data_IF_899640186441
#
_entry.id   IF_899640186441
#
_cell.length_a   1.000
_cell.length_b   1.000
_cell.length_c   1.000
_cell.angle_alpha   90.00
_cell.angle_beta   90.00
_cell.angle_gamma   90.00
#
_symmetry.space_group_name_H-M   'P 1'
#
loop_
_entity.id
_entity.type
_entity.pdbx_description
1 polymer ?
#
# COMPACT_ATOMS: atom_id res chain seq x y z
N UNK A 1 -1.40 -6.09 -24.35
CA UNK A 1 -1.10 -6.17 -22.74
C UNK A 1 0.40 -7.48 -23.08
N UNK A 2 -0.24 -8.29 -23.94
CA UNK A 2 0.11 -9.55 -23.96
C UNK A 2 0.97 -9.99 -25.25
N UNK A 3 0.53 -8.78 -26.08
CA UNK A 3 0.95 -8.71 -27.52
C UNK A 3 2.58 -8.37 -27.66
N UNK A 4 2.95 -9.89 -28.85
CA UNK A 4 3.97 -9.80 -28.49
C UNK A 4 4.67 -8.80 -30.07
N UNK A 5 5.31 -7.85 -29.74
CA UNK A 5 5.59 -6.56 -30.61
C UNK A 5 7.04 -7.13 -31.58
N UNK A 6 7.20 -8.23 -31.19
CA UNK A 6 8.74 -9.17 -31.98
C UNK A 6 9.68 -9.72 -31.20
N UNK A 7 10.78 -9.77 -31.86
CA UNK A 7 11.94 -10.22 -31.02
C UNK A 7 12.85 -9.37 -30.65
N UNK A 8 14.23 -9.19 -29.31
CA UNK A 8 14.57 -8.28 -29.33
C UNK A 8 15.50 -7.74 -30.45
N UNK A 9 15.97 -6.58 -30.62
CA UNK A 9 16.89 -5.66 -31.77
C UNK A 9 18.33 -6.34 -31.80
N UNK A 10 18.76 -7.08 -32.74
CA UNK A 10 19.68 -7.86 -33.23
C UNK A 10 20.82 -7.58 -32.16
N UNK A 11 21.10 -6.08 -32.32
CA UNK A 11 21.80 -5.10 -31.58
C UNK A 11 22.04 -5.76 -30.23
N UNK A 12 20.80 -5.55 -29.47
CA UNK A 12 20.62 -5.57 -27.97
C UNK A 12 21.10 -7.39 -27.77
N UNK A 13 20.02 -8.04 -28.71
CA UNK A 13 21.13 -9.74 -28.45
C UNK A 13 22.36 -9.67 -28.27
N UNK A 14 23.33 -9.30 -29.06
CA UNK A 14 24.63 -9.34 -28.89
C UNK A 14 25.36 -8.84 -28.13
N UNK A 15 24.53 -7.83 -27.59
CA UNK A 15 25.30 -7.22 -26.16
C UNK A 15 24.85 -7.96 -24.90
N UNK A 16 23.86 -8.06 -24.65
CA UNK A 16 22.95 -8.82 -23.59
C UNK A 16 23.46 -10.36 -23.14
N UNK A 17 23.73 -11.04 -24.49
CA UNK A 17 23.69 -12.62 -24.89
C UNK A 17 22.55 -13.15 -25.09
N UNK A 18 21.82 -12.38 -24.76
CA UNK A 18 20.41 -13.18 -25.08
C UNK A 18 19.63 -13.95 -26.69
N UNK A 19 19.05 -14.80 -26.87
CA UNK A 19 18.71 -15.35 -27.72
C UNK A 19 17.96 -13.97 -29.00
N UNK A 20 18.53 -14.09 -30.47
CA UNK A 20 17.99 -13.43 -31.17
C UNK A 20 16.26 -13.42 -31.71
N UNK A 21 15.93 -14.49 -31.09
CA UNK A 21 14.44 -14.75 -31.36
C UNK A 21 13.55 -14.40 -29.85
N UNK A 22 14.12 -14.02 -28.60
CA UNK A 22 13.45 -13.82 -27.87
C UNK A 22 12.52 -12.65 -27.58
N UNK A 23 10.97 -12.95 -27.26
CA UNK A 23 10.24 -12.31 -27.49
C UNK A 23 10.28 -10.83 -26.66
N UNK A 24 9.90 -9.61 -27.10
CA UNK A 24 9.32 -8.63 -26.75
C UNK A 24 8.03 -8.36 -26.54
N UNK A 25 6.89 -8.20 -25.24
CA UNK A 25 5.69 -7.57 -25.37
C UNK A 25 5.60 -6.06 -25.48
N UNK A 26 4.31 -6.18 -25.42
CA UNK A 26 3.86 -4.98 -25.16
C UNK A 26 4.25 -4.33 -23.76
N UNK A 27 3.97 -5.20 -22.66
CA UNK A 27 3.95 -4.74 -21.64
C UNK A 27 2.97 -4.25 -20.76
N UNK A 28 2.83 -3.95 -19.20
CA UNK A 28 1.98 -3.50 -18.63
C UNK A 28 2.59 -2.40 -17.23
N UNK A 29 2.00 -1.15 -17.11
CA UNK A 29 2.39 -0.57 -15.75
C UNK A 29 2.78 -1.02 -14.55
N UNK A 30 3.46 -0.17 -13.81
CA UNK A 30 3.90 -1.48 -12.46
C UNK A 30 3.06 -1.46 -12.00
N UNK A 31 1.79 -1.07 -11.33
CA UNK A 31 1.12 -1.42 -9.97
C UNK A 31 0.42 -2.64 -11.09
N UNK A 32 -0.03 -2.40 -12.08
CA UNK A 32 -0.78 -3.56 -12.95
C UNK A 32 0.10 -4.90 -12.78
N UNK A 33 1.16 -4.74 -13.20
CA UNK A 33 2.27 -5.84 -13.18
C UNK A 33 2.71 -6.06 -11.22
N UNK A 34 2.41 -5.78 -10.42
CA UNK A 34 1.77 -6.04 -9.21
C UNK A 34 0.71 -6.75 -8.99
N UNK A 35 -0.17 -6.12 -9.67
CA UNK A 35 -2.09 -6.66 -9.13
C UNK A 35 -2.28 -7.85 -10.19
N UNK A 36 -1.38 -8.17 -11.29
CA UNK A 36 -1.51 -9.39 -11.88
C UNK A 36 -1.23 -10.54 -11.28
N UNK A 37 -0.45 -11.06 -10.68
CA UNK A 37 -0.52 -12.80 -9.73
C UNK A 37 -1.15 -12.49 -9.02
N UNK A 38 -2.13 -11.50 -8.15
CA UNK A 38 -3.32 -12.03 -7.18
C UNK A 38 -4.48 -11.96 -7.98
N UNK A 39 -4.15 -11.29 -9.44
CA UNK A 39 -5.78 -11.69 -10.20
C UNK A 39 -5.72 -13.05 -10.90
N UNK A 40 -4.65 -13.61 -11.00
CA UNK A 40 -4.80 -14.96 -11.47
C UNK A 40 -4.44 -16.54 -10.42
N UNK A 41 -4.46 -15.50 -8.69
CA UNK A 41 -4.05 -17.04 -7.38
C UNK A 41 -5.23 -16.41 -6.92
N UNK A 42 -5.82 -15.39 -6.26
CA UNK A 42 -6.14 -15.15 -5.14
C UNK A 42 -7.91 -15.00 -5.72
N UNK A 43 -8.35 -15.36 -4.46
CA UNK A 43 -10.42 -15.07 -4.70
C UNK A 43 -10.45 -13.98 -4.41
N UNK A 44 -11.59 -12.98 -5.39
CA UNK A 44 -12.40 -11.51 -4.84
C UNK A 44 -13.54 -11.99 -3.92
N UNK A 45 -13.34 -10.81 -2.61
CA UNK A 45 -12.93 -9.78 -2.75
C UNK A 45 -11.58 -9.62 -1.80
N UNK A 46 -10.73 -8.88 -2.77
CA UNK A 46 -8.88 -8.48 -2.18
C UNK A 46 -9.04 -7.31 -2.24
N UNK A 47 -7.81 -6.51 -2.05
CA UNK A 47 -7.18 -5.56 -2.34
C UNK A 47 -5.80 -5.40 -2.72
N UNK A 48 -4.91 -4.94 -3.19
CA UNK A 48 -3.37 -4.77 -2.98
C UNK A 48 -2.54 -2.92 -3.12
N UNK A 49 -2.03 -3.20 -1.99
CA UNK A 49 -1.34 -1.92 -1.26
C UNK A 49 0.04 -1.72 -1.93
N UNK A 50 0.23 -1.41 -3.22
CA UNK A 50 1.73 -1.14 -3.50
C UNK A 50 2.09 0.00 -3.01
N UNK A 51 3.19 -0.37 -2.14
CA UNK A 51 4.21 0.75 -1.65
C UNK A 51 5.72 1.24 -2.26
N UNK A 52 5.30 2.67 -2.25
CA UNK A 52 6.83 2.84 -2.79
C UNK A 52 7.07 4.63 -2.79
N UNK A 53 7.22 5.54 -3.36
CA UNK A 53 7.47 6.70 -3.65
C UNK A 53 6.08 7.05 -3.04
N UNK A 54 4.61 6.54 -4.32
CA UNK A 54 3.81 6.51 -3.72
C UNK A 54 3.30 5.18 -3.15
N UNK A 55 2.20 5.43 -2.44
CA UNK A 55 1.15 4.32 -1.67
C UNK A 55 0.08 4.34 -2.88
N UNK A 56 -0.35 3.22 -3.32
CA UNK A 56 -1.36 3.13 -4.58
C UNK A 56 -2.15 1.78 -4.41
N UNK A 57 -3.39 2.01 -3.60
CA UNK A 57 -4.20 1.13 -3.26
C UNK A 57 -5.01 0.78 -4.38
N UNK A 58 -5.32 -0.36 -4.87
CA UNK A 58 -6.28 -1.23 -5.32
C UNK A 58 -7.62 -2.52 -4.92
N UNK A 59 -8.63 -2.35 -5.49
CA UNK A 59 -9.73 -2.68 -4.78
C UNK A 59 -10.41 -3.76 -5.81
N UNK A 60 -9.82 -5.33 -5.49
CA UNK A 60 -11.03 -5.92 -6.85
C UNK A 60 -11.61 -7.17 -6.62
N UNK A 61 -13.05 -7.01 -6.64
CA UNK A 61 -14.41 -7.71 -6.18
C UNK A 61 -14.79 -6.61 -5.18
N UNK A 62 -14.35 -5.72 -4.65
CA UNK A 62 -14.84 -4.62 -3.55
C UNK A 62 -16.55 -4.11 -3.89
N UNK A 63 -16.87 -3.72 -3.13
CA UNK A 63 -18.06 -2.79 -2.82
C UNK A 63 -18.02 -1.53 -3.86
N UNK A 64 -19.46 -1.37 -4.27
CA UNK A 64 -19.69 -0.39 -5.33
C UNK A 64 -20.04 1.15 -4.41
N UNK A 65 -18.73 1.82 -4.73
CA UNK A 65 -18.70 3.35 -4.29
C UNK A 65 -18.75 4.41 -5.37
N UNK A 66 -19.13 5.44 -5.19
CA UNK A 66 -19.18 6.77 -6.10
C UNK A 66 -17.58 7.02 -5.24
N UNK A 67 -16.95 7.20 -6.46
CA UNK A 67 -15.02 7.60 -6.16
C UNK A 67 -15.32 9.33 -6.25
N UNK A 68 -14.59 10.08 -5.25
CA UNK A 68 -14.42 10.95 -5.03
C UNK A 68 -12.74 11.76 -5.45
N UNK A 69 -13.21 12.08 -6.87
CA UNK A 69 -11.39 12.99 -7.47
C UNK A 69 -10.83 13.83 -6.86
N UNK A 70 -11.89 14.33 -5.71
CA UNK A 70 -10.73 15.57 -4.94
C UNK A 70 -9.91 15.03 -4.02
N UNK A 71 -10.49 13.68 -4.05
CA UNK A 71 -9.40 12.62 -2.95
C UNK A 71 -8.80 12.00 -3.51
N UNK A 72 -7.81 11.81 -4.79
CA UNK A 72 -6.83 11.41 -5.60
C UNK A 72 -7.27 10.27 -5.74
N UNK A 73 -8.91 9.67 -6.18
CA UNK A 73 -9.29 8.29 -6.65
C UNK A 73 -9.76 8.04 -7.67
N UNK A 74 -9.37 7.35 -8.75
CA UNK A 74 -9.68 7.22 -9.85
C UNK A 74 -10.23 5.53 -10.13
N UNK A 75 -10.42 5.38 -11.56
CA UNK A 75 -10.31 3.87 -11.65
C UNK A 75 -9.20 3.37 -12.94
N UNK A 76 -7.99 2.57 -12.78
CA UNK A 76 -7.50 1.64 -13.45
C UNK A 76 -8.30 0.51 -14.38
N UNK A 77 -7.72 0.48 -15.20
CA UNK A 77 -7.91 -1.20 -16.02
C UNK A 77 -6.80 -2.26 -16.16
N UNK A 78 -7.24 -3.12 -15.31
CA UNK A 78 -6.48 -4.34 -15.02
C UNK A 78 -5.55 -4.81 -16.28
N UNK A 79 -4.63 -5.84 -15.99
CA UNK A 79 -4.42 -6.57 -17.30
C UNK A 79 -4.96 -7.20 -17.55
N UNK A 80 -6.04 -7.94 -17.34
CA UNK A 80 -7.14 -8.75 -18.14
C UNK A 80 -8.61 -7.50 -18.81
N UNK A 81 -8.17 -6.48 -18.34
CA UNK A 81 -9.33 -5.40 -19.32
C UNK A 81 -10.31 -4.87 -18.29
N UNK A 82 -10.07 -5.29 -17.06
CA UNK A 82 -11.65 -5.45 -16.19
C UNK A 82 -10.99 -4.03 -15.32
N UNK A 83 -12.32 -2.78 -14.37
CA UNK A 83 -12.12 -1.74 -14.02
C UNK A 83 -11.14 -1.84 -12.73
N UNK A 84 -10.00 -1.44 -12.00
CA UNK A 84 -9.91 -1.75 -10.55
C UNK A 84 -10.43 -0.08 -10.22
N UNK A 85 -11.29 -0.06 -8.98
CA UNK A 85 -10.89 1.02 -8.19
C UNK A 85 -9.75 1.49 -7.98
N UNK A 86 -9.43 2.69 -7.61
CA UNK A 86 -7.92 2.85 -6.72
C UNK A 86 -7.59 4.23 -6.40
N UNK A 87 -7.11 4.23 -5.41
CA UNK A 87 -6.75 5.55 -4.42
C UNK A 87 -5.12 5.73 -3.86
N UNK A 88 -4.52 6.51 -4.34
CA UNK A 88 -3.25 7.15 -4.15
C UNK A 88 -2.50 8.17 -3.39
N UNK A 89 -1.65 7.94 -2.68
CA UNK A 89 -0.86 9.07 -1.63
C UNK A 89 0.28 9.09 -1.57
N UNK A 90 0.90 9.66 -1.84
CA UNK A 90 2.25 9.64 -1.37
C UNK A 90 3.36 9.62 -0.23
N UNK A 91 2.99 8.26 -0.04
CA UNK A 91 3.08 7.75 1.37
C UNK A 91 4.68 7.45 2.04
N UNK A 92 5.83 6.76 0.58
CA UNK A 92 6.78 6.83 0.87
C UNK A 92 7.71 8.26 0.89
N UNK A 93 7.00 9.12 0.21
CA UNK A 93 7.83 10.63 -0.07
C UNK A 93 7.29 10.98 1.61
N UNK A 94 6.41 10.90 2.19
CA UNK A 94 5.71 11.58 3.36
C UNK A 94 6.53 11.08 4.83
N UNK A 95 6.82 9.52 4.69
CA UNK A 95 7.53 8.68 5.33
C UNK A 95 9.32 9.14 5.36
N UNK A 96 9.69 9.56 4.00
CA UNK A 96 10.91 9.73 4.30
C UNK A 96 11.37 11.21 5.11
N UNK A 97 10.57 12.13 4.78
CA UNK A 97 9.94 13.42 5.16
C UNK A 97 10.46 13.82 6.94
N UNK A 98 9.09 12.52 7.11
CA UNK A 98 8.84 12.34 8.46
C UNK A 98 10.18 11.67 9.39
N UNK A 99 10.96 10.86 8.91
CA UNK A 99 11.51 9.76 9.47
C UNK A 99 13.19 10.10 9.71
N UNK A 100 13.56 11.10 8.59
CA UNK A 100 14.39 11.64 8.32
C UNK A 100 15.58 10.81 8.17
N UNK A 101 15.29 9.59 8.11
CA UNK A 101 16.37 8.25 8.51
C UNK A 101 16.48 8.39 9.74
N UNK A 102 16.08 8.64 10.42
CA UNK A 102 16.42 8.59 12.34
C UNK A 102 15.77 6.91 12.26
N UNK A 103 16.70 6.57 13.90
CA UNK A 103 16.69 4.90 13.61
C UNK A 103 15.12 4.51 14.03
N UNK A 104 14.68 3.27 13.59
CA UNK A 104 13.17 2.65 14.15
C UNK A 104 13.13 1.42 15.42
N UNK A 105 13.83 2.69 16.46
CA UNK A 105 14.44 1.84 17.84
C UNK A 105 13.22 1.73 18.41
N UNK A 106 12.13 1.17 18.13
CA UNK A 106 10.42 1.28 18.78
C UNK A 106 10.37 0.08 19.73
N UNK A 107 10.11 0.04 20.83
CA UNK A 107 9.54 -0.87 21.75
C UNK A 107 7.95 -1.07 22.06
N UNK A 108 7.81 -2.42 22.22
CA UNK A 108 5.95 -2.63 22.43
C UNK A 108 5.72 -1.43 23.80
N UNK A 109 6.64 -1.36 24.94
CA UNK A 109 5.96 -0.28 25.58
C UNK A 109 5.80 1.00 25.70
N UNK A 110 6.77 1.38 24.73
CA UNK A 110 6.53 2.93 23.34
C UNK A 110 4.97 3.03 22.36
N UNK A 111 4.87 1.66 22.08
CA UNK A 111 3.86 1.67 21.54
C UNK A 111 2.44 1.46 22.20
N UNK A 112 2.72 1.25 23.27
CA UNK A 112 1.53 1.25 24.22
C UNK A 112 1.38 2.66 24.45
N UNK A 113 2.38 3.05 25.17
CA UNK A 113 2.63 4.92 25.56
C UNK A 113 1.90 5.40 23.88
N UNK A 114 1.93 5.10 23.14
CA UNK A 114 1.76 6.23 22.44
C UNK A 114 -0.15 5.81 21.66
N UNK A 115 -0.41 4.47 22.06
CA UNK A 115 -1.87 4.15 21.56
C UNK A 115 -2.87 4.49 22.51
N UNK A 116 -2.20 4.49 24.33
CA UNK A 116 -2.94 5.24 25.45
C UNK A 116 -2.99 6.72 25.62
N UNK A 117 -1.96 7.12 25.10
CA UNK A 117 -1.68 8.68 25.08
C UNK A 117 -2.27 9.29 23.68
N UNK A 118 -3.16 8.42 22.28
CA UNK A 118 -3.36 8.87 21.34
C UNK A 118 -2.47 9.82 20.60
N UNK A 119 -1.25 9.88 21.01
CA UNK A 119 0.04 10.85 20.44
C UNK A 119 -0.67 10.09 18.54
N UNK A 120 -0.56 11.14 17.52
CA UNK A 120 -0.92 11.10 16.52
C UNK A 120 -0.88 12.49 15.75
N UNK A 121 -0.29 12.21 14.54
CA UNK A 121 0.27 13.27 13.18
C UNK A 121 -1.52 12.67 12.49
N UNK A 122 -1.95 13.85 12.14
CA UNK A 122 -3.19 14.11 11.54
C UNK A 122 -2.57 14.80 9.66
N UNK A 123 -3.06 14.13 8.54
CA UNK A 123 -2.63 14.43 7.30
C UNK A 123 -2.93 16.33 7.18
N UNK A 124 -2.31 16.89 6.30
CA UNK A 124 -1.31 15.94 5.25
C UNK A 124 -0.43 16.50 4.77
N UNK A 125 0.85 15.50 5.26
CA UNK A 125 2.08 16.16 5.03
C UNK A 125 2.52 16.65 4.00
N UNK A 126 2.13 15.71 3.13
CA UNK A 126 2.14 16.31 1.55
C UNK A 126 1.17 16.80 0.93
N UNK A 127 1.18 17.87 0.37
CA UNK A 127 -0.24 18.66 0.18
C UNK A 127 -0.67 18.67 -1.62
N UNK A 128 -1.46 18.38 -1.83
CA UNK A 128 -2.17 18.45 -3.55
C UNK A 128 -1.74 16.51 -3.58
N UNK A 129 -2.20 15.75 -2.86
CA UNK A 129 -2.51 14.24 -2.83
C UNK A 129 -2.84 13.60 -1.65
N UNK A 130 -3.43 12.52 -2.20
CA UNK A 130 -4.10 11.63 -1.28
C UNK A 130 -5.54 11.78 -0.94
N UNK A 131 -6.47 11.17 0.04
CA UNK A 131 -7.07 11.31 0.90
C UNK A 131 -8.01 12.63 1.68
N UNK A 132 -6.95 13.24 1.69
CA UNK A 132 -6.66 14.94 2.77
C UNK A 132 -5.84 16.33 1.70
N UNK A 133 -6.44 16.07 0.52
CA UNK A 133 -5.01 16.82 -0.31
C UNK A 133 -4.96 18.45 0.59
N UNK A 134 -5.75 18.98 1.45
CA UNK A 134 -6.06 20.20 1.76
C UNK A 134 -5.78 20.35 3.35
N UNK A 135 -6.09 19.09 3.77
CA UNK A 135 -5.68 19.33 5.54
C UNK A 135 -4.47 19.53 5.64
N UNK A 136 -4.35 20.55 6.41
CA UNK A 136 -2.91 21.14 7.19
C UNK A 136 -2.17 20.37 8.72
N UNK A 137 -1.38 19.73 8.46
CA UNK A 137 -0.93 18.50 9.01
C UNK A 137 -0.58 19.23 10.81
N UNK A 138 -0.95 18.17 11.59
CA UNK A 138 -0.89 18.59 12.80
C UNK A 138 -0.47 17.21 14.02
N UNK A 139 0.65 17.47 14.88
CA UNK A 139 1.10 16.73 15.80
C UNK A 139 0.19 17.27 16.95
N UNK A 140 -0.39 16.06 17.53
CA UNK A 140 -1.58 15.35 18.55
C UNK A 140 -0.44 14.85 19.61
N UNK A 141 -1.12 15.41 21.21
CA UNK A 141 -0.15 14.72 22.14
C UNK A 141 1.40 14.14 21.69
N UNK A 142 2.07 14.97 21.33
CA UNK A 142 3.43 14.79 20.96
C UNK A 142 4.40 15.08 21.88
N UNK A 143 4.21 16.13 22.98
CA UNK A 143 5.52 16.60 23.46
C UNK A 143 5.93 15.45 24.70
N UNK A 144 7.65 15.69 24.08
CA UNK A 144 7.94 15.16 25.01
C UNK A 144 8.11 13.84 24.24
N UNK A 145 7.84 12.45 23.42
CA UNK A 145 8.32 11.59 22.71
C UNK A 145 9.16 11.62 22.41
N UNK A 146 9.78 10.06 22.48
CA UNK A 146 11.27 9.66 22.10
C UNK A 146 11.53 9.07 20.06
N UNK A 147 12.36 8.86 19.61
CA UNK A 147 12.45 8.40 18.35
C UNK A 147 11.67 7.28 18.07
N UNK A 148 11.63 6.61 18.91
CA UNK A 148 10.74 5.13 18.86
C UNK A 148 9.44 5.26 18.41
N UNK A 149 8.93 6.35 19.63
CA UNK A 149 7.33 6.36 19.68
C UNK A 149 6.98 7.59 19.07
N UNK A 150 7.55 7.96 17.98
CA UNK A 150 7.78 9.13 16.66
C UNK A 150 8.00 8.32 15.66
N UNK A 151 8.13 7.44 15.19
CA UNK A 151 8.53 6.11 14.21
C UNK A 151 6.90 5.37 14.43
N UNK A 152 6.36 5.11 15.49
CA UNK A 152 5.47 4.55 15.71
C UNK A 152 4.22 5.44 14.97
N UNK A 153 4.18 6.68 15.71
CA UNK A 153 3.03 7.39 15.50
C UNK A 153 2.95 7.77 14.05
N UNK A 154 4.38 7.82 13.28
CA UNK A 154 4.91 8.18 11.85
C UNK A 154 3.89 6.71 11.35
N UNK A 155 4.13 5.42 11.78
CA UNK A 155 3.79 4.11 11.04
C UNK A 155 2.33 3.62 10.96
N UNK A 156 1.96 4.35 12.34
CA UNK A 156 0.10 4.32 12.50
C UNK A 156 -0.74 5.46 11.53
N UNK A 157 0.22 6.54 11.29
CA UNK A 157 -0.37 7.77 10.12
C UNK A 157 -0.36 7.02 8.99
N UNK A 158 0.42 6.51 8.55
CA UNK A 158 0.39 5.86 6.65
C UNK A 158 -0.23 5.10 7.19
N UNK A 159 -0.24 4.16 7.75
CA UNK A 159 -1.47 3.01 7.62
C UNK A 159 -3.05 3.26 7.89
N UNK A 160 -3.29 4.99 8.25
CA UNK A 160 -4.80 5.25 8.77
C UNK A 160 -4.78 6.02 7.56
N UNK A 161 -4.16 6.50 6.49
CA UNK A 161 -3.68 7.40 5.59
C UNK A 161 -4.19 5.90 4.03
N UNK A 162 -3.52 5.07 4.25
CA UNK A 162 -4.41 3.36 3.50
C UNK A 162 -5.29 2.95 3.93
N UNK A 163 -5.78 3.21 5.01
CA UNK A 163 -6.83 2.44 5.16
C UNK A 163 -8.43 3.50 4.74
N UNK A 164 -7.70 4.46 4.65
CA UNK A 164 -8.93 5.77 4.21
C UNK A 164 -9.15 5.66 3.02
N UNK A 165 -7.74 4.99 1.88
CA UNK A 165 -7.87 5.12 0.54
C UNK A 165 -8.45 3.91 0.59
N UNK A 166 -8.03 2.84 1.41
CA UNK A 166 -9.01 1.36 1.17
C UNK A 166 -10.86 1.75 1.01
N UNK A 167 -11.14 2.69 2.26
CA UNK A 167 -12.57 2.78 2.54
C UNK A 167 -13.03 3.58 1.13
N UNK A 168 -12.03 4.55 1.08
CA UNK A 168 -12.91 5.11 -0.21
C UNK A 168 -12.86 4.58 -1.95
N UNK A 169 -12.19 3.49 -1.87
CA UNK A 169 -12.69 2.66 -3.60
C UNK A 169 -13.53 1.42 -2.80
N UNK A 170 -13.80 1.40 -2.10
CA UNK A 170 -14.91 0.00 -1.36
C UNK A 170 -14.13 -1.16 -1.40
N UNK A 171 -12.84 -1.12 -1.13
CA UNK A 171 -12.21 -2.18 -1.20
C UNK A 171 -12.49 -3.15 0.59
N UNK A 172 -12.85 -4.75 -0.41
CA UNK A 172 -12.98 -5.05 0.88
C UNK A 172 -11.53 -6.68 0.80
N UNK A 173 -12.21 -7.83 1.42
CA UNK A 173 -11.68 -9.30 1.91
C UNK A 173 -10.05 -8.69 2.57
N UNK A 174 -8.93 -9.11 2.58
CA UNK A 174 -7.68 -9.36 2.70
C UNK A 174 -6.87 -8.29 2.11
N UNK A 175 -6.34 -7.33 3.04
CA UNK A 175 -5.25 -6.42 2.31
C UNK A 175 -3.76 -7.20 2.34
N UNK A 176 -3.54 -7.29 0.62
CA UNK A 176 -1.86 -7.35 0.43
C UNK A 176 -0.93 -6.43 0.85
N UNK A 177 -0.11 -5.97 1.29
CA UNK A 177 0.66 -5.34 1.57
C UNK A 177 2.15 -5.30 0.46
N UNK A 178 2.43 -4.55 -0.70
CA UNK A 178 4.02 -4.49 -1.49
C UNK A 178 4.68 -3.71 -1.38
N UNK A 179 5.56 -3.98 -0.94
CA UNK A 179 6.88 -3.03 -1.07
C UNK A 179 7.64 -3.15 0.27
N UNK A 180 8.25 -1.57 0.61
CA UNK A 180 9.00 -1.62 1.79
C UNK A 180 8.21 -1.29 2.79
N UNK A 181 6.83 -1.08 2.88
CA UNK A 181 5.92 -1.00 4.27
C UNK A 181 5.62 -2.13 4.64
N UNK A 182 5.56 -3.44 3.73
CA UNK A 182 5.31 -4.96 3.84
C UNK A 182 6.19 -5.23 4.93
N UNK A 183 7.05 -4.64 5.61
CA UNK A 183 8.58 -4.71 6.62
C UNK A 183 8.25 -3.83 7.73
N UNK A 184 7.48 -2.61 7.70
CA UNK A 184 7.06 -2.15 8.47
C UNK A 184 5.46 -2.55 9.86
N UNK A 185 6.07 -3.68 10.58
CA UNK A 185 5.11 -4.18 11.21
C UNK A 185 4.61 -3.37 12.54
N UNK A 186 4.89 -2.27 12.37
CA UNK A 186 3.63 -0.80 13.45
C UNK A 186 2.42 -0.83 11.79
N UNK A 187 3.11 -0.55 10.83
CA UNK A 187 1.93 -0.22 9.68
C UNK A 187 1.16 -1.29 9.47
N UNK A 188 1.49 -2.53 9.29
CA UNK A 188 1.18 -3.52 9.02
C UNK A 188 -0.21 -3.99 10.22
N UNK A 189 0.29 -3.96 11.30
CA UNK A 189 -0.80 -3.94 12.71
C UNK A 189 -1.79 -2.94 12.51
N UNK A 190 -1.55 -1.71 12.43
CA UNK A 190 -2.58 -0.52 12.10
C UNK A 190 -3.32 -0.60 11.34
N UNK A 191 -3.16 -0.95 9.93
CA UNK A 191 -3.93 -1.12 9.01
C UNK A 191 -5.06 -2.93 9.19
N UNK A 192 -4.67 -3.47 9.60
CA UNK A 192 -5.43 -4.52 9.90
C UNK A 192 -6.04 -4.02 11.19
N UNK A 193 -5.87 -3.14 11.91
CA UNK A 193 -6.38 -2.64 13.34
C UNK A 193 -7.83 -1.54 12.57
N UNK A 194 -7.35 -0.91 11.56
CA UNK A 194 -8.37 0.07 11.09
C UNK A 194 -9.42 -0.27 10.51
N UNK A 195 -8.64 -1.35 10.02
CA UNK A 195 -9.96 -2.05 8.07
C UNK A 195 -10.69 -2.78 9.04
N UNK A 196 -9.89 -3.98 9.95
CA UNK A 196 -10.74 -4.80 10.71
C UNK A 196 -10.69 -6.12 9.41
N UNK A 197 -9.69 -5.68 8.93
CA UNK A 197 -9.05 -7.23 7.90
C UNK A 197 -8.36 -7.46 8.25
N UNK A 198 -7.84 -9.03 7.51
CA UNK A 198 -6.81 -9.17 7.33
C UNK A 198 -5.26 -8.47 6.28
N UNK A 199 -4.27 -8.95 6.92
CA UNK A 199 -2.99 -8.14 5.51
C UNK A 199 -2.46 -9.01 5.34
N UNK A 200 -1.92 -9.03 4.72
CA UNK A 200 -0.75 -10.04 3.74
C UNK A 200 0.58 -9.44 3.34
N UNK A 201 1.34 -9.21 4.68
CA UNK A 201 2.44 -8.71 4.14
C UNK A 201 3.45 -9.23 3.41
N UNK A 202 3.46 -8.87 1.81
CA UNK A 202 4.78 -9.70 1.00
C UNK A 202 5.69 -9.06 0.94
N UNK A 203 6.87 -9.48 1.13
CA UNK A 203 8.40 -8.92 1.36
C UNK A 203 8.83 -9.05 -0.19
N UNK A 204 8.24 -9.80 -0.97
CA UNK A 204 8.86 -10.18 -2.56
C UNK A 204 8.59 -8.27 -2.81
N UNK A 205 9.77 -7.91 -3.21
CA UNK A 205 10.41 -7.05 -3.47
C UNK A 205 10.29 -7.06 -5.07
N UNK A 206 9.60 -7.71 -5.77
CA UNK A 206 9.52 -8.24 -7.64
C UNK A 206 7.96 -9.03 -7.72
N UNK A 207 6.99 -8.31 -7.25
CA UNK A 207 5.67 -8.06 -7.39
C UNK A 207 5.56 -7.56 -9.27
N UNK A 208 5.69 -6.63 -9.34
CA UNK A 208 6.28 -5.88 -10.64
C UNK A 208 7.01 -7.16 -11.29
N UNK A 209 7.79 -7.25 -11.40
CA UNK A 209 9.08 -8.30 -12.29
C UNK A 209 8.41 -9.33 -12.33
N UNK A 210 7.64 -10.03 -11.33
CA UNK A 210 6.52 -11.38 -11.74
C UNK A 210 5.46 -10.97 -12.88
N UNK A 211 4.80 -9.97 -12.40
CA UNK A 211 3.75 -9.77 -12.77
C UNK A 211 4.22 -9.26 -14.59
N UNK A 212 5.54 -8.80 -14.60
CA UNK A 212 5.88 -8.74 -16.14
C UNK A 212 6.32 -9.32 -16.81
N UNK A 213 7.22 -11.04 -15.91
CA UNK A 213 7.37 -12.45 -16.59
C UNK A 213 6.04 -13.33 -16.41
N UNK A 214 5.21 -13.21 -16.08
CA UNK A 214 3.70 -13.60 -16.31
C UNK A 214 2.89 -13.08 -17.91
N UNK A 215 2.99 -12.11 -18.22
CA UNK A 215 3.02 -11.81 -19.63
C UNK A 215 3.63 -12.84 -21.09
N UNK A 216 4.90 -13.13 -20.54
CA UNK A 216 5.12 -14.07 -21.08
C UNK A 216 5.15 -15.86 -20.74
N UNK A 217 5.09 -16.01 -19.87
CA UNK A 217 5.21 -17.29 -19.29
C UNK A 217 3.51 -18.00 -18.62
N UNK A 218 3.30 -19.30 -19.08
CA UNK A 218 2.04 -19.86 -18.26
C UNK A 218 2.43 -19.66 -16.79
N UNK A 219 0.94 -19.39 -15.80
CA UNK A 219 1.24 -19.60 -14.13
C UNK A 219 1.76 -20.55 -14.00
N UNK A 220 3.17 -20.82 -14.18
CA UNK A 220 3.76 -22.07 -13.15
C UNK A 220 4.08 -21.43 -11.24
N UNK A 221 3.21 -22.21 -10.70
CA UNK A 221 3.18 -22.12 -9.24
C UNK A 221 2.93 -20.87 -8.51
N UNK A 222 1.64 -20.94 -7.28
CA UNK A 222 2.05 -19.80 -6.68
C UNK A 222 2.76 -18.91 -6.26
N UNK A 223 3.52 -18.00 -5.69
CA UNK A 223 3.85 -17.43 -4.58
C UNK A 223 4.31 -18.01 -3.43
N UNK A 224 5.44 -17.47 -2.76
CA UNK A 224 5.22 -17.85 -1.32
C UNK A 224 4.12 -16.95 -0.71
N UNK A 225 2.93 -17.58 -0.26
CA UNK A 225 1.69 -16.63 0.91
C UNK A 225 2.68 -15.55 2.07
N UNK A 226 2.58 -13.98 1.43
CA UNK A 226 2.96 -13.39 2.73
C UNK A 226 3.24 -13.78 4.32
N UNK A 227 3.47 -12.82 5.01
CA UNK A 227 3.14 -13.09 6.55
C UNK A 227 1.76 -12.50 6.30
N UNK A 228 0.94 -13.37 7.63
CA UNK A 228 -0.61 -12.93 7.57
C UNK A 228 -0.73 -12.55 8.52
N UNK A 229 -1.21 -11.09 9.22
CA UNK A 229 -1.37 -10.32 10.34
C UNK A 229 -2.74 -10.22 10.29
N UNK A 230 -3.74 -10.73 11.60
CA UNK A 230 -4.87 -11.02 11.57
C UNK A 230 -4.87 -9.35 12.41
N UNK A 231 -6.20 -8.38 12.49
CA UNK A 231 -6.81 -7.51 13.70
C UNK A 231 -6.23 -8.05 14.89
N UNK A 232 -5.08 -6.84 15.54
CA UNK A 232 -4.82 -7.23 16.93
C UNK A 232 -6.27 -7.19 17.84
N UNK A 233 -6.26 -8.10 19.23
CA UNK A 233 -7.15 -8.60 19.57
C UNK A 233 -6.80 -7.55 20.63
N UNK A 234 -6.29 -6.94 21.14
CA UNK A 234 -6.18 -5.60 22.21
C UNK A 234 -6.96 -4.36 20.91
N UNK A 235 -7.94 -3.83 21.76
CA UNK A 235 -8.88 -2.98 21.44
C UNK A 235 -8.06 -1.68 21.51
N UNK A 236 -7.43 -1.50 22.10
CA UNK A 236 -6.40 0.14 21.89
C UNK A 236 -5.75 0.48 20.48
N UNK A 237 -5.47 -0.59 19.29
CA UNK A 237 -5.60 -0.37 18.20
C UNK A 237 -6.51 0.12 17.47
N UNK A 238 -7.89 -0.42 18.00
CA UNK A 238 -8.77 -0.23 17.01
C UNK A 238 -9.24 0.94 17.93
N UNK A 239 -9.29 1.58 18.76
CA UNK A 239 -9.87 2.65 19.53
C UNK A 239 -8.82 3.91 18.78
N UNK A 240 -7.78 3.59 18.85
CA UNK A 240 -6.65 4.57 18.63
C UNK A 240 -6.49 5.10 16.96
N UNK A 241 -7.26 3.80 15.64
CA UNK A 241 -7.80 3.89 14.96
C UNK A 241 -9.38 5.32 14.18
N UNK A 242 -10.00 4.26 15.62
CA UNK A 242 -11.48 5.60 15.46
C UNK A 242 -11.36 7.08 16.10
N UNK A 243 -10.20 7.06 17.44
CA UNK A 243 -10.01 8.25 17.60
C UNK A 243 -9.09 9.28 16.76
N UNK A 244 -8.07 8.97 15.83
CA UNK A 244 -7.51 9.71 14.85
C UNK A 244 -8.53 10.24 13.59
N UNK A 245 -9.56 9.14 13.19
CA UNK A 245 -10.65 9.13 12.03
C UNK A 245 -11.48 10.33 12.53
N UNK A 246 -12.10 10.34 13.51
CA UNK A 246 -12.98 11.18 14.29
C UNK A 246 -12.36 12.90 14.48
N UNK A 247 -10.65 12.68 14.57
CA UNK A 247 -9.89 14.21 14.82
C UNK A 247 -10.24 14.68 13.51
N UNK A 248 -9.17 13.95 11.95
CA UNK A 248 -9.35 14.33 11.18
C UNK A 248 -10.42 14.92 10.13
N UNK A 249 -11.97 14.26 10.87
CA UNK A 249 -13.18 15.32 10.36
C UNK A 249 -13.70 16.09 10.98
N UNK A 250 -12.97 16.41 12.02
CA UNK A 250 -13.20 17.55 12.84
C UNK A 250 -12.36 18.66 12.20
N UNK A 251 -11.57 18.91 11.84
CA UNK A 251 -10.46 19.61 11.46
C UNK A 251 -10.29 19.69 9.66
N UNK A 252 -11.16 18.97 9.28
CA UNK A 252 -11.20 19.36 7.70
C UNK A 252 -12.12 20.33 7.13
#
# INVERSE_FOLDING_TARGET
AKDRLGPILPALAKLTGLDAQTPVFCGLHDSNASLLPHLLSDTPPFSVVSTGTWVVSMAVGGNKVTLDPARDTLVNVNALGNPVPSARFMGGREFSLLTQGQSEDWTEAGVATVLSGKTSLLPSTQQGSGPFPHHRPAWLNADGINGGQRFAAISFYLALMTATCLDLIGADGPTIVEGPFARNRLFTRMLAAATARAVIASEAATGTSIGAALLASDPGTAQGKGEKIEPPADPAWANYARSWRATVNTRG
#
